data_IF_565816215272
#
_entry.id   IF_565816215272
#
_cell.length_a   1.000
_cell.length_b   1.000
_cell.length_c   1.000
_cell.angle_alpha   90.00
_cell.angle_beta   90.00
_cell.angle_gamma   90.00
#
_symmetry.space_group_name_H-M   'P 1'
#
loop_
_entity.id
_entity.type
_entity.pdbx_description
1 polymer ?
#
# COMPACT_ATOMS: atom_id res chain seq x y z
N UNK A 1 11.06 8.73 3.97
CA UNK A 1 10.32 7.70 4.69
C UNK A 1 8.56 7.71 4.64
N UNK A 2 7.98 7.97 3.92
CA UNK A 2 6.59 8.34 3.76
C UNK A 2 5.93 6.71 4.44
N UNK A 3 5.34 6.29 4.95
CA UNK A 3 4.43 5.17 5.61
C UNK A 3 3.17 5.22 5.19
N UNK A 4 2.80 4.60 4.53
CA UNK A 4 1.12 4.55 4.03
C UNK A 4 0.72 3.40 4.51
N UNK A 5 -0.41 4.04 5.40
CA UNK A 5 -1.66 2.68 5.82
C UNK A 5 -2.91 2.85 5.39
N UNK A 6 -3.12 1.47 4.83
CA UNK A 6 -4.66 1.70 4.25
C UNK A 6 -5.72 0.57 4.94
N UNK A 7 -6.52 1.66 5.68
CA UNK A 7 -7.60 1.15 6.40
C UNK A 7 -8.62 0.95 5.55
N UNK A 8 -9.46 -0.20 5.27
CA UNK A 8 -10.37 -0.79 4.90
C UNK A 8 -10.41 -0.38 3.24
N UNK A 9 -9.11 -1.47 2.84
CA UNK A 9 -9.43 -2.08 1.58
C UNK A 9 -10.25 -2.96 0.88
N UNK A 10 -11.36 -3.06 0.52
CA UNK A 10 -11.62 -4.31 -0.16
C UNK A 10 -10.62 -4.97 -1.49
N UNK A 11 -10.97 -5.66 -2.10
CA UNK A 11 -9.83 -6.77 -2.60
C UNK A 11 -9.19 -5.26 -4.04
N UNK A 12 -9.56 -4.22 -3.86
CA UNK A 12 -8.75 -3.32 -4.79
C UNK A 12 -7.51 -2.72 -4.00
N UNK A 13 -7.04 -2.61 -3.00
CA UNK A 13 -6.10 -2.04 -1.91
C UNK A 13 -4.97 -2.98 -2.34
N UNK A 14 -5.01 -3.91 -2.21
CA UNK A 14 -3.64 -5.33 -2.51
C UNK A 14 -2.84 -5.06 -4.01
N UNK A 15 -3.77 -4.58 -4.91
CA UNK A 15 -2.41 -4.23 -5.99
C UNK A 15 -2.08 -2.67 -6.31
N UNK A 16 -2.67 -1.55 -5.39
CA UNK A 16 -1.99 -0.51 -4.93
C UNK A 16 -0.93 -0.33 -3.83
N UNK A 17 -1.39 -1.31 -2.65
CA UNK A 17 -0.15 -1.85 -2.11
C UNK A 17 1.48 -2.39 -2.23
N UNK A 18 1.15 -3.12 -3.97
CA UNK A 18 2.40 -3.25 -4.36
C UNK A 18 2.51 -2.36 -5.32
N UNK A 19 2.06 -1.55 -6.16
CA UNK A 19 2.75 -0.17 -6.59
C UNK A 19 3.17 0.54 -5.75
N UNK A 20 2.87 0.76 -4.85
CA UNK A 20 3.37 1.45 -3.84
C UNK A 20 4.82 0.81 -3.57
N UNK A 21 4.65 -0.15 -2.97
CA UNK A 21 5.86 -0.79 -2.14
C UNK A 21 6.88 -1.17 -3.90
N UNK A 22 6.71 -1.21 -4.50
CA UNK A 22 7.45 -1.63 -6.17
C UNK A 22 7.82 0.20 -5.93
N UNK A 23 7.35 0.94 -5.62
CA UNK A 23 7.83 2.46 -5.71
C UNK A 23 8.80 2.84 -4.73
N UNK A 24 9.00 1.99 -3.49
CA UNK A 24 10.03 2.04 -2.74
C UNK A 24 9.42 2.44 -1.18
N UNK A 25 7.77 2.37 -1.14
CA UNK A 25 7.18 3.22 0.30
C UNK A 25 6.84 2.07 1.14
N UNK A 26 7.53 2.19 2.13
CA UNK A 26 6.72 1.26 2.91
C UNK A 26 5.48 1.29 3.64
N UNK A 27 4.87 0.29 3.05
CA UNK A 27 3.29 -0.18 2.50
C UNK A 27 3.08 -1.01 3.92
N UNK A 28 2.38 -0.60 4.78
CA UNK A 28 1.31 -1.64 5.89
C UNK A 28 -0.01 -1.84 5.21
N UNK A 29 -0.13 -2.54 5.41
CA UNK A 29 -1.90 -3.46 5.27
C UNK A 29 -2.61 -3.82 6.30
#
# INVERSE_FOLDING_TARGET
MTKIAFLCLGMMGYPIAGHLQAAGHDVTV
#
